data_IF_535427261111
#
_entry.id   IF_535427261111
#
_cell.length_a   1.000
_cell.length_b   1.000
_cell.length_c   1.000
_cell.angle_alpha   90.00
_cell.angle_beta   90.00
_cell.angle_gamma   90.00
#
_symmetry.space_group_name_H-M   'P 1'
#
loop_
_entity.id
_entity.type
_entity.pdbx_description
1 polymer ?
#
# COMPACT_ATOMS: atom_id res chain seq x y z
N UNK A 1 -9.88 -11.40 -4.68
CA UNK A 1 -8.80 -10.08 -4.78
C UNK A 1 -9.46 -8.81 -4.18
N UNK A 2 -8.35 -7.79 -3.62
CA UNK A 2 -8.62 -6.72 -3.37
C UNK A 2 -7.42 -5.53 -3.65
N UNK A 3 -8.08 -4.64 -4.77
CA UNK A 3 -6.70 -3.69 -4.69
C UNK A 3 -6.68 -2.45 -3.43
N UNK A 4 -5.39 -1.95 -3.76
CA UNK A 4 -5.39 -0.83 -2.28
C UNK A 4 -4.56 0.33 -3.02
N UNK A 5 -4.33 1.04 -2.34
CA UNK A 5 -3.37 2.01 -2.67
C UNK A 5 -3.01 2.74 -1.23
N UNK A 6 -1.58 3.05 -1.24
CA UNK A 6 -0.81 3.69 -0.19
C UNK A 6 -0.24 5.41 -0.32
N UNK A 7 -1.34 6.34 0.63
CA UNK A 7 -1.20 7.04 0.17
C UNK A 7 -0.61 8.19 1.22
N UNK A 8 0.29 8.87 0.75
CA UNK A 8 1.57 9.49 1.65
C UNK A 8 0.82 10.54 2.28
N UNK A 9 0.84 10.96 3.82
CA UNK A 9 0.23 12.32 3.92
C UNK A 9 0.42 13.12 4.56
N UNK A 10 2.02 13.11 4.87
CA UNK A 10 3.27 14.42 5.36
C UNK A 10 4.20 13.21 4.54
N UNK A 11 5.12 14.28 4.12
CA UNK A 11 6.63 13.68 3.47
C UNK A 11 7.47 14.53 4.59
N UNK A 12 7.83 14.06 5.71
CA UNK A 12 8.70 14.61 6.42
C UNK A 12 10.10 14.51 6.09
N UNK A 13 10.39 14.53 4.58
CA UNK A 13 12.07 14.32 3.94
C UNK A 13 11.73 15.16 2.71
N UNK A 14 10.45 15.54 2.13
CA UNK A 14 10.45 16.33 1.20
C UNK A 14 11.04 15.49 -0.43
N UNK A 15 11.28 14.57 0.17
CA UNK A 15 11.57 14.07 -1.30
C UNK A 15 10.36 12.90 -2.06
N UNK A 16 9.63 12.46 -1.33
CA UNK A 16 8.84 11.41 -2.34
C UNK A 16 7.50 12.08 -2.45
N UNK A 17 6.99 13.83 -1.66
CA UNK A 17 6.09 14.15 -1.64
C UNK A 17 4.63 13.73 -1.17
N UNK A 18 3.72 14.29 -1.04
CA UNK A 18 2.22 13.70 -0.49
C UNK A 18 1.59 12.91 -1.91
N UNK A 19 0.36 12.52 -0.98
CA UNK A 19 -0.35 11.82 -2.38
C UNK A 19 -0.33 9.95 -2.79
N UNK A 20 -0.52 9.74 -3.84
CA UNK A 20 -0.95 8.01 -3.66
C UNK A 20 0.85 7.89 -4.47
N UNK A 21 1.59 6.95 -3.50
CA UNK A 21 2.63 6.18 -3.74
C UNK A 21 3.50 5.17 -4.07
N UNK A 22 1.72 4.84 -3.87
CA UNK A 22 2.03 2.84 -4.60
C UNK A 22 0.65 2.58 -4.42
N UNK A 23 0.91 1.49 -5.06
CA UNK A 23 -0.70 0.66 -5.16
C UNK A 23 -0.61 -0.82 -5.15
N UNK A 24 -1.10 -1.78 -4.57
CA UNK A 24 -1.43 -2.81 -4.90
C UNK A 24 -2.56 -3.76 -4.73
N UNK A 25 -2.06 -5.15 -4.57
CA UNK A 25 -3.36 -6.04 -4.58
C UNK A 25 -3.39 -6.99 -3.28
N UNK A 26 -4.14 -7.40 -1.99
CA UNK A 26 -4.38 -8.56 -1.82
C UNK A 26 -5.33 -9.79 -2.66
N UNK A 27 -4.35 -11.03 -1.96
CA UNK A 27 -4.39 -12.00 -3.22
C UNK A 27 -6.01 -12.47 -2.15
N UNK A 28 -6.07 -13.77 -2.82
CA UNK A 28 -7.18 -14.58 -2.23
C UNK A 28 -6.78 -15.60 -0.59
N UNK A 29 -5.48 -15.87 -0.91
CA UNK A 29 -5.03 -16.31 0.20
C UNK A 29 -4.57 -15.23 1.65
N UNK A 30 -4.54 -13.80 1.57
CA UNK A 30 -3.80 -12.89 2.46
C UNK A 30 -2.72 -11.96 1.97
N UNK A 31 -2.17 -13.03 1.11
CA UNK A 31 -1.20 -12.24 0.65
C UNK A 31 -0.92 -11.13 -0.28
N UNK A 32 -0.16 -10.27 -0.13
CA UNK A 32 0.24 -8.63 -0.55
C UNK A 32 1.31 -8.95 -1.80
N UNK A 33 0.88 -7.65 -2.43
CA UNK A 33 1.89 -7.04 -3.12
C UNK A 33 1.48 -6.13 -3.46
N UNK A 34 2.66 -5.36 -3.60
CA UNK A 34 3.04 -3.63 -3.67
C UNK A 34 4.18 -3.12 -4.70
N UNK A 35 3.12 -2.18 -5.76
CA UNK A 35 3.98 -1.66 -6.36
C UNK A 35 4.46 -0.48 -6.40
N UNK A 36 5.85 0.30 -6.24
CA UNK A 36 5.93 1.81 -6.11
C UNK A 36 5.46 2.63 -7.31
N UNK A 37 4.92 3.93 -6.68
CA UNK A 37 4.60 4.66 -8.21
C UNK A 37 5.77 6.06 -7.83
N UNK A 38 6.24 5.65 -7.69
CA UNK A 38 7.66 6.96 -7.43
C UNK A 38 8.58 6.82 -9.05
N UNK A 39 9.69 7.11 -8.92
CA UNK A 39 10.71 7.36 -9.92
C UNK A 39 10.69 5.98 -10.21
N UNK A 40 11.49 5.57 -9.41
CA UNK A 40 12.13 3.87 -9.46
C UNK A 40 10.72 3.00 -8.81
N UNK A 41 10.42 2.09 -9.92
CA UNK A 41 9.04 1.45 -9.98
C UNK A 41 9.69 0.12 -9.67
N UNK A 42 9.46 -0.45 -8.23
CA UNK A 42 9.84 -1.82 -7.58
C UNK A 42 8.41 -2.04 -7.24
N UNK A 43 8.61 -4.04 -7.00
CA UNK A 43 7.31 -4.62 -6.43
C UNK A 43 8.10 -5.15 -5.54
N UNK A 44 6.96 -5.58 -4.34
CA UNK A 44 7.37 -6.10 -3.40
C UNK A 44 6.17 -7.35 -2.98
N UNK A 45 6.67 -8.41 -2.14
CA UNK A 45 5.73 -9.16 -1.98
C UNK A 45 5.52 -9.14 -0.72
N UNK A 46 4.65 -9.78 0.33
CA UNK A 46 4.20 -9.61 1.68
C UNK A 46 3.03 -10.52 2.48
N UNK A 47 3.63 -10.91 3.51
CA UNK A 47 2.43 -12.57 4.10
C UNK A 47 1.51 -12.09 4.15
N UNK A 48 1.00 -10.62 4.60
CA UNK A 48 0.01 -9.77 4.86
C UNK A 48 -0.07 -8.37 4.88
N UNK A 49 -1.28 -7.98 4.94
CA UNK A 49 -1.56 -6.81 4.91
C UNK A 49 -0.88 -5.71 6.54
N UNK A 50 -0.73 -6.82 7.29
CA UNK A 50 -0.39 -6.47 8.43
C UNK A 50 0.92 -5.88 8.56
N UNK A 51 1.91 -7.39 7.90
CA UNK A 51 3.38 -7.14 7.84
C UNK A 51 3.58 -5.81 6.63
N UNK A 52 3.24 -5.39 5.71
CA UNK A 52 2.86 -4.60 4.87
C UNK A 52 2.76 -2.95 5.68
N UNK A 53 1.51 -2.81 6.45
CA UNK A 53 1.64 -1.74 6.91
C UNK A 53 2.52 -1.24 7.98
N UNK A 54 3.05 -2.51 8.45
CA UNK A 54 4.07 -2.33 9.80
C UNK A 54 5.52 -1.50 9.13
N UNK A 55 5.87 -2.68 8.20
CA UNK A 55 6.91 -1.43 7.40
C UNK A 55 6.83 -0.65 6.73
N UNK A 56 5.71 -0.70 6.23
CA UNK A 56 5.53 1.20 5.10
C UNK A 56 4.37 2.12 5.92
N UNK A 57 4.38 1.83 6.92
CA UNK A 57 3.30 2.91 7.54
C UNK A 57 3.63 4.41 8.18
N UNK A 58 4.99 3.93 8.52
CA UNK A 58 5.83 5.08 8.70
C UNK A 58 5.23 5.72 10.25
N UNK A 59 4.77 5.20 10.83
CA UNK A 59 4.16 6.10 11.84
C UNK A 59 2.93 6.70 11.84
N UNK A 60 2.20 6.50 11.01
CA UNK A 60 0.78 7.27 10.36
C UNK A 60 1.11 8.10 9.46
N UNK A 61 2.25 8.06 9.03
CA UNK A 61 2.59 9.29 7.46
C UNK A 61 1.85 8.66 6.46
N UNK A 62 2.53 7.30 6.07
CA UNK A 62 1.87 6.43 4.87
C UNK A 62 -0.18 5.71 5.23
N UNK A 63 -1.06 6.06 4.59
CA UNK A 63 -1.97 5.32 5.01
C UNK A 63 -2.63 4.26 3.83
N UNK A 64 -3.15 3.36 4.18
CA UNK A 64 -3.66 2.50 3.07
C UNK A 64 -5.37 2.90 2.73
N UNK A 65 -5.58 3.10 1.38
CA UNK A 65 -7.09 3.28 0.87
C UNK A 65 -6.95 2.25 0.16
N UNK A 66 -8.43 1.53 0.33
CA UNK A 66 -8.95 0.28 -0.16
C UNK A 66 -9.14 1.10 -1.38
N UNK A 67 -9.19 0.27 -2.38
CA UNK A 67 -10.17 0.83 -4.14
C UNK A 67 -11.11 -0.11 -4.04
N UNK A 68 -11.29 -1.35 -3.66
CA UNK A 68 -12.48 -2.03 -3.87
C UNK A 68 -13.29 -2.70 -2.57
N UNK A 69 -14.12 -2.74 -2.32
CA UNK A 69 -14.97 -2.86 -1.51
C UNK A 69 -13.93 -4.83 -0.93
N UNK A 70 -14.40 -5.06 0.44
CA UNK A 70 -14.12 -6.59 0.87
C UNK A 70 -14.98 -7.57 -0.79
N UNK A 71 -14.21 -7.92 -0.77
CA UNK A 71 -14.34 -9.38 -1.93
C UNK A 71 -15.03 -10.26 -1.39
N UNK A 72 -14.87 -10.56 0.18
CA UNK A 72 -15.87 -11.73 0.52
C UNK A 72 -17.53 -11.38 0.56
N UNK A 73 -17.74 -10.15 -0.12
CA UNK A 73 -18.77 -10.46 0.26
C UNK A 73 -19.84 -10.82 -0.88
N UNK A 74 -21.16 -11.45 -0.61
CA UNK A 74 -21.59 -12.23 -2.00
C UNK A 74 -21.61 -11.01 -2.93
#
# INVERSE_FOLDING_TARGET
>A
MRRFELHRIEDKTGISGTGVIAEGVVFSDGTATLRWRTKFRSTGFYTNMEELEAIHGHGGTTKTVWVDDDARRP
#
